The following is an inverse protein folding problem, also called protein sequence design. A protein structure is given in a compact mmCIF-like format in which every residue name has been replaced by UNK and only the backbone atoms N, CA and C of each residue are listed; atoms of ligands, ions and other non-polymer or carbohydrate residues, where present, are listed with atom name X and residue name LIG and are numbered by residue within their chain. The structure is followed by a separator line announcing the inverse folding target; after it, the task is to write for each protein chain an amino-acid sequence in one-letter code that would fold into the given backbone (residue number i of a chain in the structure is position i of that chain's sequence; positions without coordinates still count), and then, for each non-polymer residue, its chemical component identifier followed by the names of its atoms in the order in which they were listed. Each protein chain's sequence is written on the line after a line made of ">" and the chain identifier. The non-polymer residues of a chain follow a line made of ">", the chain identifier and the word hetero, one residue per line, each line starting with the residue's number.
data_IF_093841029243
#
_entry.id   IF_093841029243
#
_cell.length_a   1.000
_cell.length_b   1.000
_cell.length_c   1.000
_cell.angle_alpha   90.00
_cell.angle_beta   90.00
_cell.angle_gamma   90.00
#
_symmetry.space_group_name_H-M   'P 1'
#
loop_
_entity.id
_entity.type
_entity.pdbx_description
1 polymer ?
#
# COMPACT_ATOMS: atom_id res chain seq x y z
N UNK A 1 54.69 4.44 26.07
CA UNK A 1 53.76 5.42 26.35
C UNK A 1 52.25 4.61 25.94
N UNK A 2 51.37 4.09 26.25
CA UNK A 2 49.80 3.81 25.92
C UNK A 2 49.40 4.81 25.99
N UNK A 3 48.44 5.39 24.66
CA UNK A 3 47.86 6.46 24.87
C UNK A 3 46.27 5.76 24.56
N UNK A 4 45.71 6.07 25.97
CA UNK A 4 44.25 5.34 25.91
C UNK A 4 43.46 6.70 25.18
N UNK A 5 42.47 6.05 23.85
CA UNK A 5 41.41 7.01 23.22
C UNK A 5 40.29 6.84 24.10
N UNK A 6 39.78 7.41 25.25
CA UNK A 6 38.57 7.15 25.64
C UNK A 6 37.81 7.83 24.72
N UNK A 7 36.55 7.00 23.89
CA UNK A 7 35.38 7.14 23.57
C UNK A 7 34.67 7.81 24.25
N UNK A 8 33.88 9.30 24.10
CA UNK A 8 32.82 9.60 25.05
C UNK A 8 31.55 8.95 23.90
N UNK A 9 30.98 8.08 24.49
CA UNK A 9 29.84 8.00 23.86
C UNK A 9 29.04 8.88 24.29
N UNK A 10 28.62 9.79 23.02
CA UNK A 10 27.04 10.92 23.19
C UNK A 10 25.95 10.09 23.36
N UNK A 11 25.48 9.77 24.31
CA UNK A 11 23.87 9.28 24.47
C UNK A 11 22.94 9.95 23.49
N UNK A 12 22.40 9.69 22.47
CA UNK A 12 21.53 10.23 21.41
C UNK A 12 19.93 10.12 22.29
N UNK A 13 19.71 11.12 22.69
CA UNK A 13 18.33 11.20 23.78
C UNK A 13 17.79 10.97 22.32
N UNK A 14 17.21 9.93 21.83
CA UNK A 14 16.05 9.57 20.52
C UNK A 14 14.90 10.49 21.28
N UNK A 15 14.64 11.54 20.76
CA UNK A 15 13.54 11.93 20.71
C UNK A 15 12.28 11.37 20.14
N UNK A 16 10.97 11.63 20.70
CA UNK A 16 9.88 10.13 20.52
C UNK A 16 9.76 10.92 18.65
N UNK A 17 10.09 10.48 18.03
CA UNK A 17 9.73 11.03 16.51
C UNK A 17 8.39 9.93 16.56
N UNK A 18 7.07 10.60 17.06
CA UNK A 18 6.01 11.25 16.24
C UNK A 18 5.78 10.69 14.54
N UNK A 19 5.57 9.26 14.32
CA UNK A 19 5.91 9.65 12.84
C UNK A 19 4.39 10.17 12.28
N UNK A 20 4.89 10.66 10.95
CA UNK A 20 3.98 12.28 10.38
C UNK A 20 2.74 11.73 10.12
N UNK A 21 2.52 10.36 10.13
CA UNK A 21 0.81 9.78 9.80
C UNK A 21 0.53 9.52 11.09
N UNK A 22 0.97 9.76 12.14
CA UNK A 22 0.35 9.69 13.44
C UNK A 22 0.01 10.83 13.77
N UNK A 23 -0.13 11.52 13.45
CA UNK A 23 -0.72 13.24 13.30
C UNK A 23 -1.92 13.22 12.26
N UNK A 24 -2.16 12.30 11.53
CA UNK A 24 -3.18 12.05 10.93
C UNK A 24 -4.25 11.30 10.89
N UNK A 25 -4.27 10.26 12.33
CA UNK A 25 -4.79 9.41 12.31
C UNK A 25 -6.03 10.17 13.34
N UNK A 26 -7.27 9.64 13.17
CA UNK A 26 -9.12 10.58 13.99
C UNK A 26 -9.63 9.60 14.46
N UNK A 27 -10.84 9.80 14.85
CA UNK A 27 -11.51 8.76 15.23
C UNK A 27 -12.60 8.58 14.23
N UNK A 28 -13.43 7.68 13.96
CA UNK A 28 -14.35 7.50 13.03
C UNK A 28 -15.06 8.38 12.80
N UNK A 29 -15.82 8.92 14.01
CA UNK A 29 -16.86 9.47 13.88
C UNK A 29 -16.20 11.35 13.84
N UNK A 30 -14.71 11.39 13.50
CA UNK A 30 -14.16 13.04 13.30
C UNK A 30 -14.16 12.30 11.48
N UNK A 31 -14.12 11.25 11.17
CA UNK A 31 -13.84 10.68 9.67
C UNK A 31 -15.34 10.74 8.72
N UNK A 32 -16.20 10.15 9.73
CA UNK A 32 -17.64 9.95 8.43
C UNK A 32 -18.60 10.41 9.98
N UNK A 33 -19.80 11.03 8.93
CA UNK A 33 -20.68 11.12 9.21
C UNK A 33 -21.50 10.29 9.89
N UNK A 34 -21.72 8.80 9.29
CA UNK A 34 -22.68 8.06 9.24
C UNK A 34 -21.94 6.82 8.44
N UNK A 35 -22.35 5.40 8.89
CA UNK A 35 -22.21 4.20 8.13
C UNK A 35 -22.48 4.42 6.68
N UNK A 36 -22.93 5.35 6.39
CA UNK A 36 -23.71 5.54 4.94
C UNK A 36 -22.19 6.05 4.25
N UNK A 37 -21.69 7.06 4.99
CA UNK A 37 -20.66 7.72 4.37
C UNK A 37 -19.72 6.96 4.73
N UNK A 38 -19.46 6.07 5.74
CA UNK A 38 -18.25 5.06 5.98
C UNK A 38 -18.08 4.10 5.04
N UNK A 39 -19.12 2.98 4.53
CA UNK A 39 -18.79 2.50 3.57
C UNK A 39 -19.05 3.13 1.88
N UNK A 40 -19.29 4.01 1.50
CA UNK A 40 -18.70 4.79 0.56
C UNK A 40 -17.73 5.58 0.57
N UNK A 41 -16.93 5.92 1.41
CA UNK A 41 -16.09 6.53 1.16
C UNK A 41 -14.67 5.52 1.65
N UNK A 42 -14.74 4.71 3.00
CA UNK A 42 -13.17 3.79 2.82
C UNK A 42 -12.56 3.20 2.05
N UNK A 43 -13.49 2.43 1.29
CA UNK A 43 -12.98 1.84 -0.41
C UNK A 43 -12.91 2.98 -1.47
N UNK A 44 -12.84 4.00 -1.78
CA UNK A 44 -12.80 5.17 -2.48
C UNK A 44 -14.52 4.40 -3.82
N UNK A 45 -15.02 4.60 -3.39
CA UNK A 45 -16.56 4.42 -4.46
C UNK A 45 -16.83 2.72 -4.27
N UNK A 46 -15.51 2.17 -3.78
CA UNK A 46 -16.81 0.32 -4.26
C UNK A 46 -17.99 0.17 -4.06
N UNK A 47 -18.50 0.91 -2.55
CA UNK A 47 -19.91 -0.02 -2.07
C UNK A 47 -20.64 1.45 -2.40
N UNK A 48 -21.81 1.43 -3.06
CA UNK A 48 -23.27 2.21 -2.54
C UNK A 48 -24.10 1.60 -1.35
N UNK A 49 -24.28 2.54 -0.63
CA UNK A 49 -25.15 2.23 0.80
C UNK A 49 -27.08 2.27 -0.08
N UNK A 50 -27.41 1.11 0.07
CA UNK A 50 -28.59 0.81 -0.46
C UNK A 50 -29.76 0.53 1.35
N UNK A 51 -31.17 1.23 1.03
CA UNK A 51 -31.77 0.50 2.32
C UNK A 51 -32.28 -0.80 2.47
N UNK A 52 -32.41 -1.09 3.63
CA UNK A 52 -32.72 -2.71 3.90
C UNK A 52 -33.43 -3.61 2.76
N UNK A 53 -35.10 -2.78 2.74
CA UNK A 53 -35.64 -3.05 2.20
C UNK A 53 -35.64 -3.44 0.00
N UNK A 54 -34.44 -2.73 0.10
CA UNK A 54 -33.87 -3.00 -1.37
C UNK A 54 -32.82 -3.94 -1.64
N UNK A 55 -32.66 -4.66 -2.72
CA UNK A 55 -31.40 -5.50 -3.23
C UNK A 55 -30.38 -4.90 -2.25
N UNK A 56 -29.56 -5.30 -1.32
CA UNK A 56 -28.38 -5.29 -1.15
C UNK A 56 -27.84 -6.46 -0.47
N UNK A 57 -26.23 -6.08 -0.52
CA UNK A 57 -25.42 -7.38 0.12
C UNK A 57 -25.26 -7.33 1.17
N UNK A 58 -24.85 -8.29 1.64
CA UNK A 58 -23.84 -8.23 3.32
C UNK A 58 -22.32 -9.01 3.04
N UNK A 59 -21.95 -8.39 3.48
CA UNK A 59 -20.44 -8.58 3.79
C UNK A 59 -20.29 -9.76 4.74
N UNK A 60 -20.85 -10.30 5.67
CA UNK A 60 -20.96 -11.14 6.37
C UNK A 60 -22.53 -11.77 6.60
N UNK A 61 -22.29 -13.17 6.91
CA UNK A 61 -23.67 -14.29 6.86
C UNK A 61 -22.53 -15.64 7.75
N UNK A 62 -23.87 -16.35 8.58
CA UNK A 62 -24.01 -17.59 9.10
C UNK A 62 -23.79 -18.67 8.64
N UNK A 63 -24.50 -18.89 7.83
CA UNK A 63 -25.24 -19.99 6.99
C UNK A 63 -24.09 -20.25 5.91
N UNK A 64 -23.58 -21.32 6.27
CA UNK A 64 -22.52 -21.92 5.19
C UNK A 64 -22.72 -22.42 3.91
N UNK A 65 -24.16 -23.32 4.34
CA UNK A 65 -24.87 -23.85 3.27
C UNK A 65 -25.38 -22.99 2.11
N UNK A 66 -25.90 -21.66 2.58
CA UNK A 66 -26.46 -20.48 1.64
C UNK A 66 -25.99 -19.40 2.05
N UNK A 67 -25.54 -18.70 0.90
CA UNK A 67 -24.99 -17.58 0.45
C UNK A 67 -26.47 -16.80 0.32
N UNK A 68 -26.48 -15.55 1.13
CA UNK A 68 -27.98 -14.89 0.93
C UNK A 68 -27.71 -14.07 0.08
N UNK A 69 -26.26 -13.74 -0.50
CA UNK A 69 -26.32 -12.74 -1.95
C UNK A 69 -26.36 -13.58 -2.81
N UNK A 70 -26.35 -14.74 -3.29
CA UNK A 70 -26.66 -15.37 -4.36
C UNK A 70 -28.10 -14.64 -4.87
N UNK A 71 -29.29 -14.75 -4.41
CA UNK A 71 -30.25 -14.21 -4.48
C UNK A 71 -30.58 -12.73 -4.45
N UNK A 72 -29.62 -12.12 -3.94
CA UNK A 72 -29.49 -10.40 -4.31
C UNK A 72 -29.16 -10.05 -5.73
N UNK A 73 -27.82 -11.42 -6.00
CA UNK A 73 -27.55 -11.02 -7.44
C UNK A 73 -28.64 -10.95 -8.38
N UNK A 74 -29.56 -12.68 -8.16
CA UNK A 74 -30.78 -12.78 -8.90
C UNK A 74 -31.74 -11.36 -8.96
N UNK A 75 -31.70 -10.36 -8.00
CA UNK A 75 -32.71 -9.57 -7.70
C UNK A 75 -32.42 -8.90 -8.45
N UNK A 76 -31.17 -8.25 -8.62
CA UNK A 76 -30.61 -7.65 -8.96
C UNK A 76 -30.37 -7.48 -10.47
N UNK A 77 -29.62 -8.50 -11.51
CA UNK A 77 -29.51 -8.80 -12.09
C UNK A 77 -30.08 -9.63 -13.68
N UNK A 78 -31.22 -10.26 -12.59
CA UNK A 78 -31.86 -11.22 -13.56
C UNK A 78 -31.48 -12.81 -13.39
N UNK A 79 -29.92 -12.88 -13.28
CA UNK A 79 -29.27 -13.86 -12.98
C UNK A 79 -28.79 -14.55 -11.99
N UNK A 80 -28.39 -15.89 -11.87
CA UNK A 80 -27.60 -16.70 -10.95
C UNK A 80 -25.91 -15.97 -11.08
N UNK A 81 -25.39 -16.52 -9.73
CA UNK A 81 -24.00 -15.72 -9.61
C UNK A 81 -23.05 -16.33 -10.58
N UNK A 82 -22.33 -15.74 -11.03
CA UNK A 82 -21.46 -15.95 -12.19
C UNK A 82 -20.44 -17.33 -11.69
N UNK A 83 -20.34 -18.28 -13.17
CA UNK A 83 -19.54 -19.03 -12.96
C UNK A 83 -18.01 -18.58 -13.11
N UNK A 84 -17.38 -17.87 -12.98
CA UNK A 84 -16.09 -16.77 -13.27
C UNK A 84 -16.29 -15.90 -12.00
N UNK A 85 -14.65 -15.86 -11.41
CA UNK A 85 -14.26 -15.20 -10.54
C UNK A 85 -14.00 -13.70 -11.39
N UNK A 86 -14.80 -12.56 -10.96
CA UNK A 86 -14.58 -11.51 -12.19
C UNK A 86 -13.41 -10.42 -11.59
N UNK A 87 -12.93 -10.22 -10.18
CA UNK A 87 -11.53 -10.44 -9.55
C UNK A 87 -10.36 -10.48 -9.87
N UNK A 88 -8.96 -9.75 -9.62
CA UNK A 88 -7.99 -10.32 -9.98
C UNK A 88 -7.02 -10.30 -9.03
N UNK A 89 -5.76 -11.13 -8.50
CA UNK A 89 -4.53 -10.85 -7.99
C UNK A 89 -4.91 -12.30 -6.73
N UNK A 90 -5.21 -12.50 -6.32
CA UNK A 90 -5.40 -13.65 -5.57
C UNK A 90 -6.49 -14.55 -5.50
N UNK A 91 -7.47 -13.93 -6.54
CA UNK A 91 -9.01 -14.54 -6.61
C UNK A 91 -8.65 -15.86 -7.59
N UNK A 92 -9.10 -17.00 -7.94
CA UNK A 92 -9.32 -18.25 -8.46
C UNK A 92 -10.16 -17.55 -9.89
N UNK A 93 -10.04 -18.59 -11.27
CA UNK A 93 -10.47 -18.50 -12.01
C UNK A 93 -12.26 -18.78 -12.26
N UNK A 94 -12.56 -19.88 -11.11
CA UNK A 94 -13.93 -19.69 -11.15
C UNK A 94 -13.90 -20.51 -9.58
N UNK A 95 -15.23 -20.36 -8.75
CA UNK A 95 -15.74 -19.93 -7.54
C UNK A 95 -15.91 -21.90 -7.43
N UNK A 96 -15.17 -22.31 -6.42
CA UNK A 96 -14.97 -23.64 -5.79
C UNK A 96 -15.01 -24.34 -4.17
N UNK A 97 -15.32 -25.23 -3.87
CA UNK A 97 -14.90 -25.67 -2.69
C UNK A 97 -13.82 -25.59 -1.72
N UNK A 98 -13.99 -25.41 -0.71
CA UNK A 98 -12.37 -24.71 -0.17
C UNK A 98 -12.19 -25.63 1.33
N UNK A 99 -11.06 -26.20 1.35
CA UNK A 99 -10.88 -27.38 2.34
C UNK A 99 -10.66 -26.51 3.75
N UNK A 100 -10.72 -27.31 4.86
CA UNK A 100 -10.30 -27.20 6.36
C UNK A 100 -9.89 -25.92 6.51
N UNK A 101 -9.05 -25.73 5.89
CA UNK A 101 -7.92 -24.82 6.31
C UNK A 101 -8.28 -23.12 5.99
N UNK A 102 -9.74 -22.95 5.67
CA UNK A 102 -10.77 -21.56 5.25
C UNK A 102 -11.23 -21.17 6.78
N UNK A 103 -10.63 -20.97 7.62
CA UNK A 103 -11.18 -20.66 8.81
C UNK A 103 -11.52 -19.14 9.12
N UNK A 104 -11.39 -18.24 8.53
CA UNK A 104 -11.72 -16.75 8.67
C UNK A 104 -13.00 -16.50 7.68
N UNK A 105 -12.98 -17.05 6.51
CA UNK A 105 -13.96 -16.38 5.81
C UNK A 105 -15.23 -18.09 5.52
N UNK A 106 -15.23 -18.84 6.23
CA UNK A 106 -16.22 -20.25 6.22
C UNK A 106 -17.62 -20.09 5.50
N UNK A 107 -18.59 -18.82 5.99
CA UNK A 107 -19.58 -18.70 5.01
C UNK A 107 -19.12 -18.65 3.26
N UNK A 108 -18.44 -18.69 2.66
CA UNK A 108 -18.21 -18.76 1.21
C UNK A 108 -17.85 -20.11 0.96
N UNK A 109 -17.38 -21.58 1.99
CA UNK A 109 -16.18 -22.83 1.67
C UNK A 109 -17.01 -23.62 1.03
N UNK A 110 -18.61 -23.40 0.51
CA UNK A 110 -18.91 -24.39 -0.62
C UNK A 110 -18.56 -23.72 -1.66
N UNK A 111 -18.59 -22.62 -1.76
CA UNK A 111 -18.40 -21.94 -3.79
C UNK A 111 -17.68 -20.18 -3.06
N UNK A 112 -16.76 -20.28 -3.19
CA UNK A 112 -15.94 -18.91 -3.15
C UNK A 112 -15.06 -18.47 -4.08
N UNK A 113 -14.43 -17.70 -4.43
CA UNK A 113 -13.11 -17.34 -5.72
C UNK A 113 -11.83 -17.19 -4.58
N UNK A 114 -11.76 -17.20 -3.55
CA UNK A 114 -10.81 -16.99 -2.83
C UNK A 114 -10.13 -18.13 -2.54
N UNK A 115 -8.63 -18.62 -2.28
CA UNK A 115 -8.25 -19.43 -1.53
C UNK A 115 -8.41 -19.78 -0.20
N UNK A 116 -7.85 -20.55 0.35
CA UNK A 116 -7.98 -21.38 2.01
C UNK A 116 -6.61 -20.99 2.33
N UNK A 117 -5.71 -20.87 2.13
CA UNK A 117 -4.65 -20.48 2.16
C UNK A 117 -4.33 -19.14 2.16
N UNK A 118 -4.58 -17.90 1.67
CA UNK A 118 -4.99 -16.57 1.69
C UNK A 118 -5.86 -16.34 2.55
N UNK A 119 -7.27 -17.05 3.18
CA UNK A 119 -8.04 -16.85 4.13
C UNK A 119 -8.18 -17.68 5.18
N UNK A 120 -6.55 -18.06 5.75
CA UNK A 120 -6.27 -18.92 6.70
C UNK A 120 -6.43 -18.44 8.39
N UNK A 121 -6.21 -16.77 8.41
CA UNK A 121 -6.30 -16.32 9.52
C UNK A 121 -6.26 -14.86 9.20
N UNK A 122 -7.18 -14.04 10.33
CA UNK A 122 -7.33 -12.68 10.22
C UNK A 122 -5.81 -11.86 9.69
N UNK A 123 -4.55 -12.60 10.07
CA UNK A 123 -3.04 -11.80 10.10
C UNK A 123 -2.60 -12.33 8.85
N UNK A 124 -3.04 -13.43 8.82
CA UNK A 124 -2.78 -14.05 6.62
C UNK A 124 -3.44 -12.74 6.09
N UNK A 125 -5.03 -12.47 6.14
CA UNK A 125 -5.97 -11.42 5.56
C UNK A 125 -4.90 -10.25 5.55
N UNK A 126 -4.77 -9.77 6.74
CA UNK A 126 -3.99 -8.43 6.99
C UNK A 126 -2.68 -8.16 6.02
N UNK A 127 -1.98 -9.20 6.03
CA UNK A 127 -0.84 -8.87 5.57
C UNK A 127 -0.57 -9.38 4.04
N UNK A 128 -1.59 -9.77 3.72
CA UNK A 128 -1.95 -10.34 1.90
C UNK A 128 -1.78 -9.61 0.87
N UNK A 129 -1.26 -8.16 1.05
CA UNK A 129 -0.95 -7.09 0.33
C UNK A 129 0.02 -6.31 0.88
N UNK A 130 0.67 -6.08 1.71
CA UNK A 130 1.66 -5.24 2.37
C UNK A 130 1.30 -4.80 3.42
N UNK A 131 1.87 -3.89 4.43
CA UNK A 131 2.03 -3.20 5.30
C UNK A 131 1.57 -2.14 5.15
N UNK A 132 1.64 -1.37 4.22
CA UNK A 132 0.76 -0.20 3.55
C UNK A 132 -0.61 -0.27 3.51
N UNK A 133 -0.89 -1.61 3.30
CA UNK A 133 -2.40 -2.17 3.22
C UNK A 133 -3.08 -2.74 4.73
N UNK A 134 -2.45 -2.68 5.60
CA UNK A 134 -2.89 -3.19 6.76
C UNK A 134 -4.18 -2.20 7.24
N UNK A 135 -5.15 -2.72 7.78
CA UNK A 135 -6.28 -2.06 7.93
C UNK A 135 -6.03 -1.20 9.62
N UNK A 136 -5.14 -1.57 10.33
CA UNK A 136 -4.47 -1.07 11.58
C UNK A 136 -3.39 0.21 11.53
N UNK A 137 -3.12 0.52 10.45
CA UNK A 137 -2.20 1.95 10.23
C UNK A 137 -1.87 2.73 11.73
N UNK A 138 -2.95 3.53 12.02
CA UNK A 138 -3.49 4.19 13.21
C UNK A 138 -3.61 3.69 14.28
N UNK A 139 -3.22 2.40 14.50
CA UNK A 139 -2.74 1.33 15.81
C UNK A 139 -3.62 0.46 16.05
N UNK A 140 -3.52 -0.58 17.04
CA UNK A 140 -4.42 -1.62 16.74
C UNK A 140 -6.13 -1.41 17.09
N UNK A 141 -6.74 -1.66 16.31
CA UNK A 141 -8.28 -1.58 16.59
C UNK A 141 -9.06 -2.38 17.47
N UNK A 142 -9.96 -2.43 18.26
CA UNK A 142 -10.88 -2.87 18.96
C UNK A 142 -11.20 -4.15 18.29
N UNK A 143 -11.26 -5.13 18.96
CA UNK A 143 -12.11 -6.80 17.78
C UNK A 143 -12.83 -6.75 17.35
N UNK A 144 -14.22 -5.67 18.40
CA UNK A 144 -15.32 -5.39 17.26
C UNK A 144 -15.29 -4.62 16.12
N UNK A 145 -14.06 -3.54 15.66
CA UNK A 145 -14.48 -2.80 14.32
C UNK A 145 -13.22 -3.49 13.80
N UNK A 146 -12.32 -4.30 13.97
CA UNK A 146 -11.49 -5.33 13.02
C UNK A 146 -12.56 -6.10 13.00
N UNK A 147 -13.12 -6.87 13.27
CA UNK A 147 -14.03 -7.84 12.77
C UNK A 147 -14.63 -7.50 11.47
N UNK A 148 -15.13 -6.34 11.03
CA UNK A 148 -15.71 -5.41 9.91
C UNK A 148 -14.92 -5.17 8.84
N UNK A 149 -13.02 -4.96 9.01
CA UNK A 149 -12.32 -5.26 8.11
C UNK A 149 -11.99 -6.55 7.75
N UNK A 150 -12.41 -7.44 8.30
CA UNK A 150 -12.36 -8.98 8.00
C UNK A 150 -13.28 -9.26 7.25
N UNK A 151 -14.67 -9.10 7.72
CA UNK A 151 -16.11 -9.24 6.96
C UNK A 151 -15.85 -9.17 5.42
N UNK A 152 -15.15 -7.10 5.25
CA UNK A 152 -14.96 -6.81 4.11
C UNK A 152 -13.90 -7.84 3.42
N UNK A 153 -12.69 -8.16 3.78
CA UNK A 153 -11.91 -9.14 3.19
C UNK A 153 -12.41 -10.35 2.85
N UNK A 154 -13.11 -11.15 3.21
CA UNK A 154 -13.82 -11.97 3.00
C UNK A 154 -14.43 -11.92 1.91
N UNK A 155 -15.35 -11.15 2.15
CA UNK A 155 -16.32 -10.41 0.84
C UNK A 155 -15.63 -10.33 -0.18
N UNK A 156 -14.59 -9.18 -0.22
CA UNK A 156 -14.07 -8.86 -1.52
C UNK A 156 -12.90 -10.14 -2.13
N UNK A 157 -12.21 -11.26 -1.72
CA UNK A 157 -11.51 -12.18 -1.81
C UNK A 157 -12.73 -13.70 -2.26
N UNK A 158 -13.56 -13.58 -1.24
CA UNK A 158 -14.42 -14.92 -1.77
C UNK A 158 -15.93 -15.08 -2.50
N UNK A 159 -16.69 -13.86 -2.66
CA UNK A 159 -17.79 -13.78 -3.11
C UNK A 159 -17.51 -13.52 -4.78
N UNK A 160 -18.55 -14.26 -5.40
CA UNK A 160 -18.57 -14.90 -6.69
C UNK A 160 -19.02 -13.43 -7.09
N UNK A 161 -20.12 -12.80 -6.63
CA UNK A 161 -20.94 -11.67 -7.39
C UNK A 161 -20.20 -10.40 -7.14
N UNK A 162 -18.94 -10.67 -6.39
CA UNK A 162 -18.33 -9.32 -6.66
C UNK A 162 -17.41 -8.45 -7.68
N UNK A 163 -16.96 -9.71 -8.30
CA UNK A 163 -16.52 -9.87 -9.83
C UNK A 163 -17.69 -8.24 -10.90
N UNK A 164 -19.33 -8.86 -10.49
CA UNK A 164 -19.83 -7.69 -11.45
C UNK A 164 -19.68 -6.25 -11.07
N UNK A 165 -18.86 -6.07 -10.11
CA UNK A 165 -19.11 -5.04 -9.73
C UNK A 165 -17.59 -3.95 -9.93
N UNK A 166 -16.92 -4.65 -11.07
CA UNK A 166 -15.78 -4.34 -11.25
C UNK A 166 -16.18 -2.63 -12.16
N UNK A 167 -15.11 -2.12 -11.77
CA UNK A 167 -15.03 -1.34 -12.14
C UNK A 167 -14.73 -0.54 -13.94
N UNK A 168 -13.76 -1.68 -14.32
CA UNK A 168 -13.70 -1.63 -15.86
C UNK A 168 -13.71 -2.63 -16.28
N UNK A 169 -14.27 -3.11 -17.56
CA UNK A 169 -14.80 -4.64 -18.55
C UNK A 169 -12.95 -4.80 -19.38
N UNK A 170 -12.82 -5.45 -19.36
CA UNK A 170 -11.11 -6.20 -19.97
C UNK A 170 -11.37 -5.36 -21.27
N UNK A 171 -12.41 -4.79 -22.00
CA UNK A 171 -12.65 -3.87 -23.23
C UNK A 171 -11.57 -2.65 -23.17
N UNK A 172 -11.49 -2.15 -22.09
CA UNK A 172 -11.30 -0.87 -22.10
C UNK A 172 -9.60 -0.97 -20.95
N UNK A 173 -8.70 -1.75 -21.88
CA UNK A 173 -7.32 -2.13 -21.05
C UNK A 173 -6.67 -1.05 -21.76
N UNK A 174 -6.96 0.19 -22.63
CA UNK A 174 -6.57 0.98 -23.64
C UNK A 174 -7.09 2.07 -22.40
N UNK A 175 -6.78 1.90 -21.32
CA UNK A 175 -7.06 3.51 -20.52
C UNK A 175 -5.96 3.01 -19.28
N UNK A 176 -5.97 4.20 -19.16
CA UNK A 176 -4.34 4.54 -18.47
C UNK A 176 -4.84 4.06 -16.68
N UNK A 177 -5.71 4.43 -16.19
CA UNK A 177 -6.32 3.93 -14.73
C UNK A 177 -7.04 2.33 -15.28
N UNK A 178 -7.43 1.67 -16.53
CA UNK A 178 -7.69 0.31 -16.08
C UNK A 178 -6.60 -0.27 -15.05
N UNK A 179 -7.83 -1.34 -14.70
CA UNK A 179 -7.27 -2.38 -13.59
C UNK A 179 -8.11 -3.43 -13.40
N UNK A 180 -8.01 -4.48 -13.01
CA UNK A 180 -8.72 -5.82 -12.96
C UNK A 180 -9.05 -5.88 -11.46
N UNK A 181 -9.06 -5.01 -10.04
CA UNK A 181 -9.40 -5.16 -8.66
C UNK A 181 -10.38 -4.13 -8.67
N UNK A 182 -10.28 -3.06 -9.32
CA UNK A 182 -11.22 -2.11 -8.37
C UNK A 182 -12.52 -2.13 -8.54
N UNK A 183 -13.41 -2.42 -7.60
CA UNK A 183 -14.82 -2.11 -7.35
C UNK A 183 -15.46 -0.68 -7.31
N UNK A 184 -16.77 -0.94 -8.26
CA UNK A 184 -17.45 0.38 -8.11
C UNK A 184 -18.86 0.10 -7.99
N UNK A 185 -19.71 0.76 -7.04
CA UNK A 185 -20.76 1.18 -6.31
C UNK A 185 -21.75 -0.48 -6.34
N UNK A 186 -21.30 -1.54 -5.65
CA UNK A 186 -21.97 -2.29 -5.33
C UNK A 186 -22.99 -1.99 -4.20
N UNK A 187 -24.24 -2.47 -4.09
CA UNK A 187 -24.96 -1.55 -3.09
C UNK A 187 -24.94 -2.88 -2.10
N UNK A 188 -24.86 -2.23 -0.90
CA UNK A 188 -24.73 -2.74 0.84
C UNK A 188 -25.57 -2.11 1.65
N UNK A 189 -26.02 -3.60 2.17
CA UNK A 189 -27.60 -3.17 3.23
C UNK A 189 -26.72 -1.89 4.00
N UNK A 190 -27.74 -0.71 4.35
CA UNK A 190 -27.13 0.23 4.92
C UNK A 190 -27.53 -0.61 6.50
N UNK A 191 -28.01 -0.73 7.20
CA UNK A 191 -27.82 -1.70 8.23
C UNK A 191 -26.35 -2.22 8.49
N UNK A 192 -25.81 -3.24 7.87
CA UNK A 192 -24.23 -3.63 7.66
C UNK A 192 -23.76 -2.14 7.91
N UNK A 193 -23.53 -1.15 7.33
CA UNK A 193 -22.95 -0.16 7.28
C UNK A 193 -23.39 0.64 8.68
N UNK A 194 -23.92 0.72 8.87
CA UNK A 194 -24.21 1.17 10.53
C UNK A 194 -23.58 0.42 11.45
N UNK A 195 -23.75 -0.32 11.56
CA UNK A 195 -22.98 -1.75 12.65
C UNK A 195 -22.05 -1.29 12.39
N UNK A 196 -21.29 -1.37 11.43
CA UNK A 196 -19.34 -0.85 10.81
C UNK A 196 -19.05 0.18 12.01
N UNK A 197 -20.14 1.36 11.46
CA UNK A 197 -19.53 2.41 11.86
C UNK A 197 -20.13 2.57 13.62
N UNK A 198 -20.44 2.17 14.18
CA UNK A 198 -20.95 1.96 15.45
C UNK A 198 -19.80 1.13 16.39
N UNK A 199 -19.46 -0.10 15.73
CA UNK A 199 -18.49 -1.01 16.08
C UNK A 199 -17.00 -0.15 16.39
N UNK A 200 -16.71 0.72 14.95
CA UNK A 200 -15.31 1.69 15.00
C UNK A 200 -15.38 2.86 15.80
N UNK A 201 -16.21 3.21 16.17
CA UNK A 201 -16.28 4.81 16.86
C UNK A 201 -15.45 5.25 17.65
N UNK A 202 -14.83 4.20 18.47
CA UNK A 202 -13.53 4.49 19.38
C UNK A 202 -12.17 4.02 18.90
N UNK A 203 -12.42 3.85 17.59
CA UNK A 203 -11.09 3.29 17.08
C UNK A 203 -10.55 4.39 16.11
N UNK A 204 -9.47 4.60 16.11
CA UNK A 204 -8.60 5.53 15.00
C UNK A 204 -8.34 5.18 13.62
N UNK A 205 -8.93 5.51 12.38
CA UNK A 205 -8.32 5.23 11.34
C UNK A 205 -7.58 6.54 10.45
N UNK A 206 -7.32 6.57 9.54
CA UNK A 206 -6.68 7.87 8.56
C UNK A 206 -7.56 8.61 8.03
N UNK A 207 -7.06 10.05 8.70
CA UNK A 207 -8.00 11.30 8.70
C UNK A 207 -8.54 11.48 7.12
N UNK A 208 -8.28 10.90 6.47
CA UNK A 208 -9.28 11.45 5.00
C UNK A 208 -10.08 10.79 4.74
N UNK A 209 -10.16 9.17 5.29
CA UNK A 209 -11.20 7.94 5.33
C UNK A 209 -11.63 7.06 4.46
N UNK A 210 -9.81 7.06 3.17
CA UNK A 210 -10.32 6.31 2.44
C UNK A 210 -9.24 5.56 2.56
N UNK A 211 -8.58 4.15 2.07
CA UNK A 211 -8.10 3.10 2.74
C UNK A 211 -7.17 3.38 1.65
N UNK A 212 -6.70 3.94 0.33
CA UNK A 212 -6.03 3.52 -0.83
C UNK A 212 -5.18 4.87 -0.65
N UNK A 213 -5.65 6.02 -0.16
CA UNK A 213 -5.48 7.03 -0.08
C UNK A 213 -4.51 7.00 1.13
N UNK A 214 -5.33 6.33 2.28
CA UNK A 214 -4.13 6.03 3.09
C UNK A 214 -3.00 4.93 2.92
N UNK A 215 -2.74 4.28 2.39
CA UNK A 215 -1.85 3.25 1.51
C UNK A 215 -0.69 4.34 1.13
N UNK A 216 -0.98 4.91 -0.02
CA UNK A 216 -0.46 6.06 -0.17
C UNK A 216 0.73 7.08 0.23
N UNK A 217 -0.50 7.56 1.54
CA UNK A 217 0.82 8.33 2.65
C UNK A 217 1.32 7.25 3.65
N UNK A 218 1.09 6.32 3.81
CA UNK A 218 2.26 5.30 5.00
C UNK A 218 3.15 5.17 4.02
N UNK A 219 3.10 4.48 2.66
CA UNK A 219 4.17 4.43 2.22
C UNK A 219 5.47 5.47 1.90
N UNK A 220 4.48 6.81 1.76
CA UNK A 220 5.08 8.05 1.42
C UNK A 220 6.27 8.69 3.00
N UNK A 221 5.98 7.88 3.83
CA UNK A 221 6.07 8.47 5.02
C UNK A 221 7.00 7.16 6.06
N UNK A 222 6.92 6.15 5.35
CA UNK A 222 7.83 5.20 5.77
C UNK A 222 9.18 5.32 6.63
N UNK A 223 9.54 5.02 7.60
CA UNK A 223 10.67 5.72 7.71
C UNK A 223 12.52 4.53 7.47
N UNK A 224 11.59 3.91 7.11
CA UNK A 224 12.90 2.97 6.58
C UNK A 224 12.95 3.25 5.41
N UNK A 225 12.10 3.81 4.04
CA UNK A 225 12.47 4.22 3.20
C UNK A 225 12.98 5.48 3.52
N UNK A 226 12.74 6.38 4.34
CA UNK A 226 13.77 7.84 4.34
C UNK A 226 14.91 7.24 4.83
N UNK A 227 15.36 6.20 5.74
CA UNK A 227 16.93 6.08 6.18
C UNK A 227 17.24 5.92 5.09
N UNK A 228 16.96 4.66 3.53
CA UNK A 228 17.04 4.24 3.04
C UNK A 228 17.24 5.47 1.97
N UNK A 229 16.38 6.55 1.68
CA UNK A 229 16.51 7.76 0.96
C UNK A 229 17.71 8.64 1.50
N UNK A 230 17.78 8.71 2.71
CA UNK A 230 18.79 9.38 3.24
C UNK A 230 20.45 8.64 2.93
N UNK A 231 20.56 7.02 3.45
CA UNK A 231 21.72 6.24 2.86
C UNK A 231 22.24 6.48 1.62
N UNK A 232 20.82 6.22 0.43
CA UNK A 232 21.49 6.35 -1.19
C UNK A 232 22.11 7.88 -1.58
N UNK A 233 21.60 9.17 -0.91
CA UNK A 233 21.69 10.18 -0.96
C UNK A 233 23.34 10.35 -0.92
N UNK A 234 23.85 9.86 0.33
CA UNK A 234 24.87 9.85 1.27
C UNK A 234 25.87 9.32 -0.02
N UNK A 235 25.64 8.02 -0.26
CA UNK A 235 26.27 7.47 -1.28
C UNK A 235 26.46 7.61 -2.29
N UNK A 236 25.63 8.47 -2.74
CA UNK A 236 26.08 9.78 -4.61
C UNK A 236 26.68 10.12 -4.22
N UNK A 237 26.62 10.96 -2.97
CA UNK A 237 27.43 12.35 -2.67
C UNK A 237 28.78 11.61 -2.74
N UNK A 238 28.70 10.77 -1.51
CA UNK A 238 30.10 9.84 -1.57
C UNK A 238 31.45 9.74 -2.59
N UNK A 239 30.06 8.85 -3.91
CA UNK A 239 30.93 8.91 -5.55
C UNK A 239 31.03 10.19 -6.06
N UNK A 240 30.27 10.77 -5.75
CA UNK A 240 30.52 12.46 -6.58
C UNK A 240 31.94 13.09 -6.24
N UNK A 241 31.98 13.27 -4.65
CA UNK A 241 32.70 13.96 -4.08
C UNK A 241 34.41 13.16 -4.37
N UNK A 242 34.70 12.02 -4.48
CA UNK A 242 35.64 10.89 -5.10
C UNK A 242 35.65 10.89 -6.16
N UNK A 243 35.11 11.43 -7.38
CA UNK A 243 35.49 11.41 -8.46
C UNK A 243 36.09 13.30 -9.01
N UNK A 244 35.20 13.70 -7.94
CA UNK A 244 35.52 15.16 -8.43
C UNK A 244 37.20 15.21 -7.68
N UNK A 245 37.42 14.93 -6.81
CA UNK A 245 38.78 14.71 -6.07
C UNK A 245 40.11 13.83 -7.06
N UNK A 246 39.49 13.02 -7.52
CA UNK A 246 39.92 12.28 -8.76
C UNK A 246 40.53 13.12 -9.48
N UNK A 247 39.68 13.77 -10.64
CA UNK A 247 39.68 14.46 -11.56
C UNK A 247 40.66 15.57 -11.34
N UNK A 248 40.65 16.36 -9.99
CA UNK A 248 41.39 17.75 -9.90
C UNK A 248 42.74 16.83 -9.51
N UNK A 249 42.98 15.97 -8.73
CA UNK A 249 44.25 15.45 -8.72
C UNK A 249 45.32 15.55 -9.92
N UNK A 250 44.53 14.09 -10.84
CA UNK A 250 45.02 14.12 -12.53
C UNK A 250 45.52 15.51 -13.05
N UNK A 251 44.31 16.89 -13.12
CA UNK A 251 44.68 17.94 -13.23
C UNK A 251 46.00 18.62 -12.94
N UNK A 252 45.86 18.71 -11.19
CA UNK A 252 47.30 18.89 -10.80
C UNK A 252 48.35 18.69 -11.22
N UNK A 253 48.33 16.79 -11.03
CA UNK A 253 49.55 15.98 -11.28
C UNK A 253 50.07 16.98 -13.41
N UNK A 254 48.55 16.78 -14.15
CA UNK A 254 48.93 17.50 -15.34
C UNK A 254 49.85 18.96 -15.70
N UNK A 255 48.96 19.44 -14.02
CA UNK A 255 49.98 20.79 -14.45
C UNK A 255 51.44 20.63 -14.14
N UNK A 256 51.90 19.74 -13.06
CA UNK A 256 53.24 19.86 -12.24
C UNK A 256 53.94 19.58 -13.46
N UNK A 257 53.12 18.35 -14.25
CA UNK A 257 54.33 17.77 -14.96
C UNK A 257 53.97 19.10 -16.09
N UNK A 258 53.12 19.76 -16.81
CA UNK A 258 53.84 20.51 -17.84
C UNK A 258 54.42 22.10 -17.53
N UNK A 259 54.57 21.96 -16.11
CA UNK A 259 55.80 22.92 -14.95
C UNK A 259 57.07 22.36 -15.17
N UNK A 260 56.90 20.82 -14.83
CA UNK A 260 58.29 20.66 -14.68
C UNK A 260 59.38 20.57 -15.83
N UNK A 261 57.85 20.24 -17.25
CA UNK A 261 59.35 20.13 -18.22
C UNK A 261 58.95 21.45 -18.84
N UNK A 262 58.31 22.55 -19.28
CA UNK A 262 59.69 23.91 -18.68
C UNK A 262 60.04 24.33 -18.14
N UNK A 263 60.70 23.99 -16.99
CA UNK A 263 61.32 24.42 -16.16
C UNK A 263 62.85 23.21 -16.67
N UNK A 264 62.41 22.37 -17.35
CA UNK A 264 63.85 21.36 -17.73
C UNK A 264 63.91 21.74 -19.06
N UNK A 265 63.43 22.76 -20.04
CA UNK A 265 64.03 23.16 -20.90
C UNK A 265 63.64 22.10 -22.58
N UNK A 266 62.54 20.96 -21.75
CA UNK A 266 62.05 20.64 -23.27
C UNK A 266 60.15 20.78 -22.64
N UNK A 267 59.89 21.78 -23.03
CA UNK A 267 58.00 21.85 -23.40
C UNK A 267 57.18 21.36 -24.32
N UNK A 268 56.08 21.16 -23.52
CA UNK A 268 55.31 20.28 -24.42
C UNK A 268 54.66 21.33 -25.81
N UNK A 269 54.03 22.27 -25.44
CA UNK A 269 54.08 23.05 -26.28
C UNK A 269 54.43 23.77 -27.22
N UNK A 270 55.01 23.44 -28.28
CA UNK A 270 56.11 24.74 -28.50
C UNK A 270 55.12 25.41 -29.87
N UNK A 271 55.17 26.90 -29.53
CA UNK A 271 54.74 28.18 -30.43
C UNK A 271 54.92 27.75 -32.30
N UNK A 272 54.17 27.21 -32.66
CA UNK A 272 54.57 27.85 -34.04
C UNK A 272 55.21 28.92 -34.45
N UNK A 273 56.23 29.09 -34.71
CA UNK A 273 57.11 30.60 -35.15
C UNK A 273 57.39 30.99 -33.83
N UNK A 274 59.19 30.96 -33.40
CA UNK A 274 59.77 31.64 -32.28
C UNK A 274 60.96 31.53 -32.07
N UNK A 275 61.91 31.77 -33.10
CA UNK A 275 63.11 31.91 -32.63
C UNK A 275 63.39 31.98 -31.20
N UNK A 276 65.04 31.32 -30.30
CA UNK A 276 65.35 31.55 -29.45
C UNK A 276 65.80 33.11 -28.91
N UNK A 277 64.99 33.35 -28.12
CA UNK A 277 65.75 34.68 -27.06
C UNK A 277 65.99 34.25 -25.49
N UNK A 278 67.16 34.84 -25.23
CA UNK A 278 67.60 34.88 -24.21
C UNK A 278 66.91 34.86 -22.73
#
# INVERSE_FOLDING_TARGET
>A
MKFSIKYYAYALMALPTTMAWEETCRPFPEIYASGTELCQKLFSDSFLVVDDTEPGYTMWFFDTDKNPNDQVTLDIFGEQPPEECGLQYFHKDEPTPEDDGMKECQPWKQRSCCNSSIVASMEKLKESYGEEYHWDRCGPMTPACERFFVYESCFYECEPSAGLFRKYNDSQSHLEEFNTWQMHKMPIKKSFCDSWFDACKTDLFCGDGDFFSCAARYQANNPEDEIKKERDTNEKLAISLVVIGSVAFVFCLFSFFLVHRERTGKPVFVGEGGNAVA
#
